data_IF_272074057904
#
_entry.id   IF_272074057904
#
_cell.length_a   1.000
_cell.length_b   1.000
_cell.length_c   1.000
_cell.angle_alpha   90.00
_cell.angle_beta   90.00
_cell.angle_gamma   90.00
#
_symmetry.space_group_name_H-M   'P 1'
#
loop_
_entity.id
_entity.type
_entity.pdbx_description
1 polymer ?
#
# COMPACT_ATOMS: atom_id res chain seq x y z
N UNK A 1 2.40 -5.73 14.78
CA UNK A 1 3.36 -6.22 15.02
C UNK A 1 3.90 -5.25 15.64
N UNK A 2 4.34 -5.59 16.69
CA UNK A 2 4.53 -4.66 17.79
C UNK A 2 6.26 -4.32 18.45
N UNK A 3 6.72 -4.31 17.21
CA UNK A 3 8.32 -3.81 16.46
C UNK A 3 8.41 -2.33 16.30
N UNK A 4 9.11 -1.78 16.63
CA UNK A 4 9.29 -0.35 16.53
C UNK A 4 10.87 -0.33 16.72
N UNK A 5 12.24 -0.19 15.18
CA UNK A 5 13.12 -0.12 14.78
C UNK A 5 13.59 -1.60 14.19
N UNK A 6 12.89 -2.20 13.72
CA UNK A 6 13.27 -3.98 12.90
C UNK A 6 14.38 -3.87 12.34
N UNK A 7 15.10 -5.19 12.17
CA UNK A 7 16.14 -4.94 11.61
C UNK A 7 16.17 -5.92 10.43
N UNK A 8 16.99 -6.23 8.95
CA UNK A 8 17.18 -7.10 8.18
C UNK A 8 16.90 -8.33 9.25
N UNK A 9 16.72 -9.41 7.96
CA UNK A 9 16.57 -10.89 8.43
C UNK A 9 18.11 -11.19 9.19
N UNK A 10 17.40 -12.54 10.10
CA UNK A 10 19.39 -12.89 10.71
C UNK A 10 19.42 -13.45 9.93
N UNK A 11 21.26 -13.76 10.07
CA UNK A 11 22.11 -14.69 9.73
C UNK A 11 21.60 -16.03 10.52
N UNK A 12 21.78 -17.16 10.16
CA UNK A 12 20.96 -18.49 10.70
C UNK A 12 21.02 -18.66 12.32
N UNK A 13 22.37 -18.60 12.66
CA UNK A 13 22.78 -18.83 14.08
C UNK A 13 22.27 -17.73 14.78
N UNK A 14 21.52 -16.73 15.01
CA UNK A 14 20.76 -15.83 15.31
C UNK A 14 19.31 -15.53 15.63
N UNK A 15 18.71 -16.94 14.79
CA UNK A 15 17.30 -16.92 14.80
C UNK A 15 17.18 -17.09 16.16
N UNK A 16 16.01 -16.05 16.49
CA UNK A 16 15.40 -15.75 17.42
C UNK A 16 13.84 -16.36 17.12
N UNK A 17 13.29 -17.63 17.43
CA UNK A 17 11.85 -17.91 16.96
C UNK A 17 10.89 -17.02 17.07
N UNK A 18 11.35 -15.97 18.27
CA UNK A 18 10.11 -15.39 18.88
C UNK A 18 10.20 -13.83 18.56
N UNK A 19 10.78 -13.32 17.51
CA UNK A 19 11.36 -12.14 16.80
C UNK A 19 11.03 -12.49 14.87
N UNK A 20 9.89 -12.39 15.10
CA UNK A 20 9.15 -12.21 13.49
C UNK A 20 8.16 -10.87 13.35
N UNK A 21 8.58 -10.74 11.31
CA UNK A 21 7.43 -9.47 11.13
C UNK A 21 5.90 -9.57 10.88
N UNK A 22 5.19 -9.01 10.64
CA UNK A 22 4.31 -8.88 10.01
C UNK A 22 3.81 -9.70 8.86
N UNK A 23 4.69 -10.35 8.63
CA UNK A 23 4.80 -11.70 7.19
C UNK A 23 5.23 -13.26 7.67
N UNK A 24 5.40 -13.07 9.39
CA UNK A 24 5.87 -14.17 9.67
C UNK A 24 7.44 -14.58 9.45
N UNK A 25 8.32 -13.50 8.96
CA UNK A 25 9.91 -14.08 8.47
C UNK A 25 10.53 -13.83 9.99
N UNK A 26 11.84 -14.26 10.07
CA UNK A 26 12.31 -13.81 11.64
C UNK A 26 13.33 -12.77 10.87
N UNK A 27 13.36 -11.81 11.73
CA UNK A 27 14.09 -10.81 11.99
C UNK A 27 14.88 -10.48 13.21
N UNK A 28 15.45 -9.28 12.96
CA UNK A 28 16.41 -9.06 13.99
C UNK A 28 16.16 -7.66 14.27
N UNK A 29 17.04 -6.94 15.39
CA UNK A 29 16.41 -5.47 16.03
C UNK A 29 17.19 -4.30 15.78
N UNK A 30 16.97 -3.24 15.17
CA UNK A 30 18.18 -2.42 15.12
C UNK A 30 18.57 -1.72 16.83
N UNK A 31 19.52 -1.08 17.05
CA UNK A 31 19.97 -0.73 17.98
C UNK A 31 19.01 0.74 18.80
N UNK A 32 18.35 0.65 19.88
CA UNK A 32 17.00 1.27 20.03
C UNK A 32 16.05 1.09 19.53
N UNK A 33 15.88 0.11 18.95
CA UNK A 33 14.21 -0.60 18.94
C UNK A 33 13.54 -0.96 20.39
N UNK A 34 12.51 -1.18 19.88
CA UNK A 34 10.98 -1.09 21.50
C UNK A 34 10.47 -1.98 20.95
N UNK A 35 10.21 -2.74 21.87
CA UNK A 35 8.80 -3.74 21.81
C UNK A 35 7.76 -3.44 22.63
N UNK A 36 6.37 -3.61 21.74
CA UNK A 36 5.19 -3.29 22.71
C UNK A 36 4.06 -4.23 22.10
N UNK A 37 2.85 -4.35 23.65
CA UNK A 37 1.79 -4.87 23.28
C UNK A 37 1.12 -4.35 21.96
N UNK A 38 0.40 -5.82 21.24
CA UNK A 38 -0.46 -5.49 20.07
C UNK A 38 -1.18 -3.81 20.37
N UNK A 39 -2.11 -3.81 21.16
CA UNK A 39 -2.81 -2.94 22.05
C UNK A 39 -2.00 -1.05 21.49
N UNK A 40 -0.68 -1.62 22.07
CA UNK A 40 -0.14 0.11 21.99
C UNK A 40 0.14 0.48 20.36
N UNK A 41 0.49 -0.89 19.73
CA UNK A 41 1.15 -1.14 18.05
C UNK A 41 0.25 -0.38 17.57
N UNK A 42 -1.14 -0.69 17.99
CA UNK A 42 -2.49 -0.40 16.98
C UNK A 42 -2.59 1.05 17.77
N UNK A 43 -2.58 1.81 18.91
CA UNK A 43 -3.22 2.62 19.03
C UNK A 43 -1.90 3.74 18.51
N UNK A 44 -0.44 3.17 18.18
CA UNK A 44 0.42 4.12 17.31
C UNK A 44 0.07 4.55 15.87
N UNK A 45 -0.45 3.44 15.29
CA UNK A 45 -1.04 3.51 13.90
C UNK A 45 -2.17 4.23 14.16
N UNK A 46 -3.25 3.81 14.84
CA UNK A 46 -4.43 5.01 14.97
C UNK A 46 -4.33 6.03 15.06
N UNK A 47 -3.53 6.61 16.10
CA UNK A 47 -3.23 7.66 16.96
C UNK A 47 -2.58 8.51 15.93
N UNK A 48 -2.27 8.33 14.39
CA UNK A 48 -1.48 9.38 13.19
C UNK A 48 0.19 9.38 13.34
N UNK A 49 0.35 8.46 14.18
CA UNK A 49 2.43 8.32 14.75
C UNK A 49 2.76 8.14 13.92
N UNK A 50 2.38 7.01 12.52
CA UNK A 50 3.24 6.92 11.60
C UNK A 50 3.24 7.57 10.46
N UNK A 51 4.42 8.44 10.36
CA UNK A 51 4.91 9.29 8.89
C UNK A 51 4.38 9.05 7.78
N UNK A 52 4.44 7.83 6.94
CA UNK A 52 4.22 6.77 5.99
C UNK A 52 3.83 5.49 6.66
N UNK A 53 2.88 5.08 5.37
CA UNK A 53 2.45 3.15 5.41
C UNK A 53 2.37 3.42 3.52
N UNK A 54 3.29 1.68 3.26
CA UNK A 54 3.03 1.18 2.05
C UNK A 54 2.43 0.52 1.88
N UNK A 55 1.33 -0.22 1.29
CA UNK A 55 0.62 -1.15 0.93
C UNK A 55 0.74 -1.48 -0.78
N UNK A 56 0.34 -2.79 -0.80
CA UNK A 56 -0.02 -3.36 -2.14
C UNK A 56 -1.53 -2.93 -2.15
N UNK A 57 -1.97 -3.06 -3.61
CA UNK A 57 -3.49 -2.98 -3.78
C UNK A 57 -3.86 -3.85 -5.25
N UNK A 58 -4.91 -4.01 -5.12
CA UNK A 58 -5.70 -4.46 -6.53
C UNK A 58 -6.41 -3.67 -6.80
N UNK A 59 -6.50 -2.81 -6.30
CA UNK A 59 -7.34 -1.68 -7.24
C UNK A 59 -6.62 -0.25 -6.16
N UNK A 60 -6.95 0.54 -7.20
CA UNK A 60 -6.99 1.96 -6.46
C UNK A 60 -7.73 3.16 -7.19
N UNK A 61 -8.95 3.55 -6.80
CA UNK A 61 -10.08 4.79 -7.37
C UNK A 61 -9.23 5.84 -7.72
N UNK A 62 -9.73 6.85 -8.39
CA UNK A 62 -9.19 8.33 -8.65
C UNK A 62 -9.25 9.03 -7.65
N UNK A 63 -10.48 8.79 -6.47
CA UNK A 63 -10.56 9.54 -5.87
C UNK A 63 -9.53 8.90 -4.44
N UNK A 64 -8.55 8.02 -4.87
CA UNK A 64 -7.82 7.42 -3.64
C UNK A 64 -8.28 6.48 -2.35
N UNK A 65 -9.85 5.83 -2.95
CA UNK A 65 -9.78 4.35 -2.73
C UNK A 65 -9.15 3.33 -2.36
N UNK A 66 -8.95 2.26 -1.76
CA UNK A 66 -8.03 1.23 -2.07
C UNK A 66 -8.67 0.02 -1.67
N UNK A 67 -8.27 -1.06 -2.60
CA UNK A 67 -9.02 -2.53 -2.42
C UNK A 67 -8.08 -3.54 -2.25
N UNK A 68 -7.36 -3.75 -1.10
CA UNK A 68 -6.36 -4.65 -1.07
C UNK A 68 -6.38 -6.07 -0.44
N UNK A 69 -7.41 -6.20 0.34
CA UNK A 69 -7.51 -7.90 1.12
C UNK A 69 -8.64 -8.78 0.71
N UNK A 70 -9.48 -8.53 -0.64
CA UNK A 70 -10.15 -9.49 -1.09
C UNK A 70 -10.70 -9.01 -2.34
N UNK A 71 -11.01 -9.94 -3.53
CA UNK A 71 -10.86 -9.41 -5.25
C UNK A 71 -12.65 -10.09 -5.09
N UNK A 72 -13.77 -10.35 -4.19
CA UNK A 72 -15.02 -10.35 -4.33
C UNK A 72 -15.09 -10.48 -2.72
N UNK A 73 -17.10 -10.21 -2.72
CA UNK A 73 -17.44 -9.82 -1.24
C UNK A 73 -17.69 -11.60 -0.38
N UNK A 74 -17.59 -12.46 -1.42
CA UNK A 74 -17.35 -13.60 -1.02
C UNK A 74 -16.03 -14.67 -1.47
N UNK A 75 -15.20 -13.71 -1.45
CA UNK A 75 -13.57 -14.60 -1.09
C UNK A 75 -13.02 -14.76 0.22
N UNK A 76 -13.02 -16.40 0.34
CA UNK A 76 -12.42 -16.73 1.95
C UNK A 76 -10.92 -15.97 1.79
N UNK A 77 -10.64 -14.72 1.38
CA UNK A 77 -9.08 -14.41 1.19
C UNK A 77 -9.33 -14.30 2.86
N UNK A 78 -7.87 -14.58 3.76
CA UNK A 78 -7.27 -14.49 4.91
C UNK A 78 -7.57 -12.96 5.18
N UNK A 79 -8.33 -12.98 6.30
CA UNK A 79 -8.70 -11.54 7.48
C UNK A 79 -7.98 -10.72 6.59
N UNK A 80 -8.41 -9.36 6.87
CA UNK A 80 -8.06 -8.41 6.04
C UNK A 80 -6.33 -7.42 6.81
N UNK A 81 -5.91 -8.30 8.47
CA UNK A 81 -4.77 -8.07 9.45
C UNK A 81 -4.97 -6.28 9.42
N UNK A 82 -3.59 -5.90 9.92
CA UNK A 82 -3.80 -4.64 9.86
C UNK A 82 -4.19 -3.68 8.90
N UNK A 83 -4.34 -4.10 7.85
CA UNK A 83 -4.75 -3.10 6.42
C UNK A 83 -5.10 -1.80 6.59
N UNK A 84 -6.43 -1.73 7.48
CA UNK A 84 -8.02 -1.24 7.45
C UNK A 84 -6.90 0.29 8.41
N UNK A 85 -6.43 -0.47 10.02
CA UNK A 85 -5.81 0.37 10.54
C UNK A 85 -4.58 1.40 9.79
N UNK A 86 -3.78 0.60 9.39
CA UNK A 86 -2.54 1.55 8.82
C UNK A 86 -2.90 2.09 7.43
N UNK A 87 -4.14 1.88 6.48
CA UNK A 87 -4.71 2.67 5.86
C UNK A 87 -5.35 3.81 6.54
N UNK A 88 -5.93 4.21 7.33
CA UNK A 88 -6.40 4.72 8.05
C UNK A 88 -5.96 5.36 8.82
N UNK A 89 -5.20 4.79 9.86
CA UNK A 89 -4.13 5.80 10.71
C UNK A 89 -2.97 6.29 10.15
N UNK A 90 -1.77 6.07 9.33
CA UNK A 90 -0.80 6.86 8.62
C UNK A 90 -1.07 8.38 8.02
N UNK A 91 -0.16 9.15 8.58
CA UNK A 91 -0.49 10.74 8.07
C UNK A 91 -0.46 10.53 6.29
N UNK A 92 0.22 9.25 5.70
CA UNK A 92 -0.04 9.21 4.09
C UNK A 92 0.23 7.84 3.40
N UNK A 93 -0.57 7.67 3.24
CA UNK A 93 -0.29 5.99 2.54
C UNK A 93 0.03 6.29 0.94
N UNK A 94 1.16 5.45 0.97
CA UNK A 94 1.37 5.26 -0.49
C UNK A 94 0.81 3.59 -0.92
N UNK A 95 0.81 3.73 -2.33
CA UNK A 95 0.40 2.24 -2.58
C UNK A 95 1.51 2.00 -4.08
N UNK A 96 2.60 0.79 -3.71
CA UNK A 96 3.06 0.28 -4.61
C UNK A 96 2.48 -1.29 -5.52
N UNK A 97 2.32 -0.94 -6.84
CA UNK A 97 1.64 -2.58 -7.36
C UNK A 97 1.98 -2.39 -8.86
N UNK A 98 1.86 -3.40 -9.62
CA UNK A 98 1.77 -3.45 -10.98
C UNK A 98 0.42 -2.77 -11.37
N UNK A 99 1.08 -2.13 -12.51
CA UNK A 99 -0.13 -1.10 -13.46
C UNK A 99 -1.69 -1.79 -14.23
N UNK A 100 -1.64 -2.96 -14.34
CA UNK A 100 -2.23 -3.74 -14.79
C UNK A 100 -2.15 -4.86 -13.99
N UNK A 101 -3.37 -5.85 -14.12
CA UNK A 101 -3.75 -7.41 -13.91
C UNK A 101 -2.97 -8.20 -15.17
N UNK A 102 -2.28 -9.46 -14.64
CA UNK A 102 -1.46 -10.20 -15.60
C UNK A 102 -2.46 -10.41 -17.04
N UNK A 103 -3.50 -10.00 -17.06
CA UNK A 103 -4.87 -10.00 -17.86
C UNK A 103 -4.58 -8.71 -18.81
N UNK A 104 -3.94 -8.04 -18.07
CA UNK A 104 -4.12 -6.21 -19.28
C UNK A 104 -5.36 -5.50 -18.64
N UNK A 105 -5.59 -6.21 -17.58
CA UNK A 105 -6.79 -4.87 -16.95
C UNK A 105 -6.00 -3.67 -16.17
N UNK A 106 -6.45 -2.19 -16.42
CA UNK A 106 -5.96 -1.47 -15.52
C UNK A 106 -6.36 -1.78 -14.00
N UNK A 107 -5.55 -1.46 -13.03
CA UNK A 107 -5.71 -1.62 -11.51
C UNK A 107 -5.82 0.18 -11.13
N UNK A 108 -5.80 1.22 -11.57
CA UNK A 108 -5.98 2.44 -11.87
C UNK A 108 -7.92 2.89 -12.32
N UNK A 109 -8.85 2.72 -11.08
CA UNK A 109 -10.03 2.49 -11.83
C UNK A 109 -10.66 3.76 -11.52
N UNK A 110 -11.32 4.21 -11.63
CA UNK A 110 -12.74 5.25 -11.66
C UNK A 110 -12.94 5.07 -10.58
N UNK A 111 -13.24 3.73 -9.99
CA UNK A 111 -13.78 3.35 -8.83
C UNK A 111 -13.83 2.17 -8.33
N UNK A 112 -13.44 1.45 -7.13
CA UNK A 112 -13.04 0.28 -6.64
C UNK A 112 -14.28 -0.50 -7.14
N UNK A 113 -14.48 -1.54 -7.46
CA UNK A 113 -15.19 -3.37 -7.71
C UNK A 113 -15.28 -4.05 -6.64
N UNK A 114 -13.66 -3.85 -6.15
CA UNK A 114 -13.19 -4.89 -4.86
C UNK A 114 -13.69 -4.35 -3.50
N UNK A 115 -14.05 -4.94 -2.50
CA UNK A 115 -14.41 -4.60 -0.86
C UNK A 115 -13.41 -3.72 -0.53
N UNK A 116 -13.30 -2.15 -0.34
CA UNK A 116 -12.99 -1.15 -0.09
C UNK A 116 -11.50 -1.55 1.77
N UNK A 117 -10.70 -1.32 1.42
CA UNK A 117 -9.57 -1.43 2.75
C UNK A 117 -9.85 -0.11 3.59
N UNK A 118 -9.79 0.91 2.83
CA UNK A 118 -10.15 2.47 3.22
C UNK A 118 -10.57 3.19 1.77
N UNK A 119 -11.57 4.33 2.31
CA UNK A 119 -11.73 5.31 1.67
C UNK A 119 -10.78 6.84 1.33
N UNK A 120 -10.70 7.15 -0.10
CA UNK A 120 -9.84 8.19 0.11
C UNK A 120 -8.58 8.61 0.79
N UNK A 121 -7.87 7.34 1.18
CA UNK A 121 -6.49 7.38 1.67
C UNK A 121 -5.42 7.17 1.10
N UNK A 122 -5.10 7.19 -0.25
CA UNK A 122 -3.89 6.63 -1.05
C UNK A 122 -4.06 7.99 -1.42
N UNK A 123 -2.43 8.42 -1.25
CA UNK A 123 -2.00 9.71 -1.97
C UNK A 123 -1.10 9.86 -2.91
N UNK A 124 -0.41 8.48 -2.76
CA UNK A 124 0.96 8.09 -4.31
C UNK A 124 0.31 6.81 -4.87
N UNK A 125 0.83 6.48 -5.85
CA UNK A 125 0.89 5.13 -6.28
C UNK A 125 2.06 5.31 -6.78
N UNK A 126 2.68 4.28 -6.64
CA UNK A 126 3.89 3.57 -7.61
C UNK A 126 3.69 2.75 -8.47
N UNK A 127 3.45 2.41 -9.97
CA UNK A 127 3.89 1.34 -10.49
C UNK A 127 5.06 1.32 -11.32
N UNK A 128 4.82 0.00 -11.79
CA UNK A 128 6.13 -0.32 -12.83
C UNK A 128 5.87 0.56 -14.18
N UNK A 129 5.41 1.34 -14.33
CA UNK A 129 4.87 2.52 -15.72
C UNK A 129 5.05 3.74 -15.24
N UNK A 130 4.58 4.17 -14.13
CA UNK A 130 4.63 5.49 -13.69
C UNK A 130 4.24 5.96 -11.99
N UNK A 131 4.99 7.38 -11.76
CA UNK A 131 4.57 7.57 -10.42
C UNK A 131 3.19 8.48 -10.29
N UNK A 132 2.07 8.63 -9.50
CA UNK A 132 1.15 8.86 -9.96
C UNK A 132 0.81 9.47 -8.52
N UNK A 133 0.52 11.00 -8.52
CA UNK A 133 -0.04 11.79 -6.96
C UNK A 133 -1.52 11.42 -7.28
N UNK A 134 -2.40 11.18 -6.20
CA UNK A 134 -3.89 11.19 -5.77
C UNK A 134 -4.03 12.94 -5.52
N UNK A 135 -5.33 13.21 -6.29
CA UNK A 135 -5.23 15.00 -5.44
C UNK A 135 -6.77 14.88 -5.84
N UNK A 136 -7.39 15.93 -5.65
CA UNK A 136 -8.85 16.52 -5.91
C UNK A 136 -9.77 16.40 -7.23
N UNK A 137 -8.40 16.49 -8.25
CA UNK A 137 -8.35 16.55 -10.08
C UNK A 137 -8.53 15.03 -10.35
N UNK A 138 -8.17 13.77 -9.30
CA UNK A 138 -7.86 12.70 -9.78
C UNK A 138 -6.85 12.34 -9.84
N UNK A 139 -6.12 11.35 -10.23
CA UNK A 139 -4.33 10.81 -10.94
C UNK A 139 -3.97 11.63 -11.47
N UNK A 140 -2.68 12.24 -10.95
CA UNK A 140 -1.61 13.16 -11.27
C UNK A 140 -0.66 12.63 -11.99
N UNK A 141 -0.06 12.45 -13.01
CA UNK A 141 1.20 11.78 -13.33
C UNK A 141 2.45 12.59 -12.98
N UNK A 142 3.04 12.28 -11.72
CA UNK A 142 4.59 13.12 -12.05
C UNK A 142 5.87 12.96 -12.62
N UNK A 143 5.48 11.26 -13.39
CA UNK A 143 7.08 10.65 -13.59
C UNK A 143 6.62 9.42 -14.53
N UNK A 144 6.94 8.96 -15.34
CA UNK A 144 7.00 8.04 -16.48
C UNK A 144 7.90 6.64 -16.83
N UNK A 145 8.17 5.81 -16.99
CA UNK A 145 8.99 4.86 -17.32
C UNK A 145 9.69 5.42 -18.55
N UNK A 146 10.96 5.62 -19.30
CA UNK A 146 11.62 6.28 -20.27
C UNK A 146 10.59 5.22 -21.77
N UNK A 147 10.16 6.62 -22.52
CA UNK A 147 10.05 5.96 -23.99
C UNK A 147 8.53 5.41 -23.61
N UNK A 148 7.78 5.82 -22.55
CA UNK A 148 6.79 5.22 -22.52
C UNK A 148 5.61 6.67 -22.85
N UNK A 149 4.96 6.74 -23.74
CA UNK A 149 3.68 8.05 -24.22
C UNK A 149 2.72 8.01 -23.11
N UNK A 150 1.98 9.35 -23.12
CA UNK A 150 0.82 9.71 -22.11
C UNK A 150 -0.22 8.86 -22.31
N UNK A 151 -0.87 8.54 -24.00
CA UNK A 151 -1.40 8.02 -24.86
C UNK A 151 -1.95 6.82 -24.42
N UNK A 152 -0.31 6.09 -24.32
CA UNK A 152 -0.33 4.77 -23.38
C UNK A 152 -0.49 4.55 -22.61
N UNK A 153 0.03 5.16 -21.58
CA UNK A 153 -0.32 4.96 -20.14
C UNK A 153 -1.70 5.03 -19.89
N UNK A 154 -2.06 6.46 -20.62
CA UNK A 154 -3.76 6.22 -20.41
C UNK A 154 -4.63 5.28 -21.06
N UNK A 155 -4.32 4.63 -21.68
CA UNK A 155 -4.85 3.26 -22.07
C UNK A 155 -4.77 2.32 -21.54
N UNK A 156 -3.80 2.18 -20.77
CA UNK A 156 -3.79 1.09 -19.59
C UNK A 156 -4.47 1.85 -17.72
N UNK A 157 -4.99 2.74 -17.90
CA UNK A 157 -5.32 3.07 -16.88
C UNK A 157 -6.95 3.57 -17.49
N UNK A 158 -7.79 2.90 -16.45
CA UNK A 158 -9.51 3.48 -17.10
C UNK A 158 -9.65 4.27 -16.34
N UNK A 159 -9.29 4.96 -15.26
CA UNK A 159 -9.33 7.20 -14.81
C UNK A 159 -8.82 7.43 -15.53
N UNK A 160 -9.19 8.54 -15.89
CA UNK A 160 -8.81 9.63 -16.70
C UNK A 160 -7.31 10.09 -15.96
N UNK A 161 -6.20 10.14 -16.21
CA UNK A 161 -4.68 10.85 -16.30
C UNK A 161 -4.35 12.49 -16.16
N UNK A 162 -4.17 13.13 -15.66
CA UNK A 162 -4.05 14.96 -15.37
C UNK A 162 -2.33 14.54 -15.89
N UNK A 163 -1.67 15.68 -16.56
CA UNK A 163 0.17 16.03 -16.10
C UNK A 163 -0.34 17.18 -15.27
N UNK A 164 0.78 16.76 -14.80
CA UNK A 164 1.34 18.04 -13.81
C UNK A 164 1.12 19.08 -14.58
N UNK A 165 0.89 20.45 -14.24
CA UNK A 165 0.95 21.91 -15.00
C UNK A 165 2.37 21.84 -15.04
#
# INVERSE_FOLDING_TARGET
NGILGMGPQPPEDEIDPWLINAGKQYVTLRRGASLCHHADSFAMIRGGHLDLCVLGAFQVAENGDIANWATSENDTAPAVGGAMDLAAGAKRLWVTMEHTTKDGQPKLVRKCSYPLTAVGAVKRVYTNLAVIDVTERGFVVLDMVPGLDFETLQARTEAKLHRTA
#
